data_IF_030391090078
#
_entry.id   IF_030391090078
#
_cell.length_a   1.000
_cell.length_b   1.000
_cell.length_c   1.000
_cell.angle_alpha   90.00
_cell.angle_beta   90.00
_cell.angle_gamma   90.00
#
_symmetry.space_group_name_H-M   'P 1'
#
loop_
_entity.id
_entity.type
_entity.pdbx_description
1 polymer ?
#
# COMPACT_ATOMS: atom_id res chain seq x y z
N UNK A 1 -9.61 -1.60 10.62
CA UNK A 1 -10.17 -0.76 9.66
C UNK A 1 -10.98 -0.11 10.74
N UNK A 2 -10.75 1.13 10.26
CA UNK A 2 -11.76 1.66 11.30
C UNK A 2 -12.58 3.32 10.50
N UNK A 3 -13.48 3.97 11.44
CA UNK A 3 -13.33 5.89 11.39
C UNK A 3 -13.01 6.58 12.41
N UNK A 4 -12.74 7.97 12.39
CA UNK A 4 -12.59 8.92 13.14
C UNK A 4 -13.52 10.09 12.85
N UNK A 5 -13.57 10.50 14.30
CA UNK A 5 -14.43 12.12 14.32
C UNK A 5 -14.80 12.79 13.16
N UNK A 6 -13.48 13.04 12.50
CA UNK A 6 -13.21 13.84 11.25
C UNK A 6 -14.32 13.50 9.93
N UNK A 7 -14.49 12.05 9.79
CA UNK A 7 -15.42 11.22 8.54
C UNK A 7 -14.46 10.70 8.25
N UNK A 8 -13.18 10.52 8.57
CA UNK A 8 -12.15 9.36 8.26
C UNK A 8 -12.49 8.34 8.14
N UNK A 9 -12.53 7.52 7.00
CA UNK A 9 -12.75 5.94 7.05
C UNK A 9 -10.94 5.34 6.31
N UNK A 10 -10.90 4.36 6.86
CA UNK A 10 -9.58 3.40 6.23
C UNK A 10 -9.92 2.13 7.03
N UNK A 11 -9.56 1.50 5.80
CA UNK A 11 -9.28 -0.05 5.67
C UNK A 11 -7.44 -0.80 5.21
N UNK A 12 -6.97 -1.21 5.35
CA UNK A 12 -5.79 -2.17 5.16
C UNK A 12 -6.42 -3.58 4.84
N UNK A 13 -5.58 -4.80 3.61
CA UNK A 13 -5.64 -5.80 3.07
C UNK A 13 -3.59 -6.37 3.00
N UNK A 14 -4.04 -7.56 3.13
CA UNK A 14 -2.35 -7.95 3.38
C UNK A 14 -2.05 -8.61 1.99
N UNK A 15 -1.30 -7.92 1.12
CA UNK A 15 -0.37 -8.03 0.04
C UNK A 15 0.88 -9.24 0.20
N UNK A 16 0.65 -10.34 -0.33
CA UNK A 16 1.36 -11.39 -0.71
C UNK A 16 2.48 -10.78 -1.97
N UNK A 17 3.72 -10.86 -1.80
CA UNK A 17 4.68 -10.26 -3.45
C UNK A 17 6.26 -11.19 -2.82
N UNK A 18 6.52 -10.99 -4.09
CA UNK A 18 7.76 -11.54 -4.32
C UNK A 18 8.93 -11.21 -3.80
N UNK A 19 8.70 -10.44 -2.85
CA UNK A 19 9.53 -9.74 -1.93
C UNK A 19 9.21 -10.20 -0.62
N UNK A 20 10.19 -10.84 -0.29
CA UNK A 20 9.51 -11.15 1.57
C UNK A 20 9.65 -9.52 2.64
N UNK A 21 8.44 -9.71 3.04
CA UNK A 21 8.29 -8.46 4.10
C UNK A 21 9.16 -9.03 5.13
N UNK A 22 9.67 -7.39 5.63
CA UNK A 22 10.93 -7.71 6.62
C UNK A 22 10.31 -8.27 8.45
N UNK A 23 10.82 -8.61 9.32
CA UNK A 23 10.17 -8.93 10.46
C UNK A 23 10.78 -7.96 11.86
N UNK A 24 10.91 -6.58 10.81
CA UNK A 24 10.72 -5.32 11.72
C UNK A 24 10.16 -4.29 11.01
N UNK A 25 9.30 -3.23 11.56
CA UNK A 25 8.51 -2.04 11.10
C UNK A 25 7.25 -1.82 11.22
N UNK A 26 6.63 -1.22 11.00
CA UNK A 26 4.98 -0.62 11.30
C UNK A 26 4.51 -1.78 10.42
N UNK A 27 3.38 -2.26 10.97
CA UNK A 27 2.18 -3.21 10.60
C UNK A 27 1.55 -2.41 9.77
N UNK A 28 1.07 -3.36 8.94
CA UNK A 28 -0.44 -2.09 8.07
C UNK A 28 -1.33 -1.70 9.37
N UNK A 29 -1.86 -2.28 10.76
CA UNK A 29 -2.40 -2.57 11.46
C UNK A 29 -2.26 -0.81 12.63
N UNK A 30 -0.84 -1.27 12.35
CA UNK A 30 0.05 0.69 12.99
C UNK A 30 -0.45 2.11 12.81
N UNK A 31 -0.09 1.15 11.15
CA UNK A 31 -0.12 2.55 10.13
C UNK A 31 -1.38 2.94 10.28
N UNK A 32 -2.68 2.23 10.06
CA UNK A 32 -4.23 2.43 10.40
C UNK A 32 -4.47 2.81 11.50
N UNK A 33 -3.79 2.24 12.45
CA UNK A 33 -4.42 3.42 14.13
C UNK A 33 -3.66 4.84 14.00
N UNK A 34 -2.36 5.06 13.37
CA UNK A 34 -1.56 6.28 13.47
C UNK A 34 -2.82 7.34 12.41
N UNK A 35 -3.15 6.97 11.27
CA UNK A 35 -4.29 7.64 10.60
C UNK A 35 -5.25 7.99 11.20
N UNK A 36 -5.49 7.35 12.44
CA UNK A 36 -7.34 7.41 12.52
C UNK A 36 -7.22 8.32 13.41
N UNK A 37 -5.81 8.19 14.10
CA UNK A 37 -5.91 9.42 15.54
C UNK A 37 -5.04 10.41 15.25
N UNK A 38 -4.57 10.54 14.05
CA UNK A 38 -3.76 11.83 13.89
C UNK A 38 -3.97 12.16 12.08
N UNK A 39 -4.94 12.28 11.61
CA UNK A 39 -5.26 12.66 10.13
C UNK A 39 -6.87 13.13 10.59
N UNK A 40 -7.17 13.95 9.55
CA UNK A 40 -8.67 14.25 9.24
C UNK A 40 -9.13 14.14 7.98
N UNK A 41 -8.28 13.96 7.41
CA UNK A 41 -8.71 13.75 5.62
C UNK A 41 -7.73 12.71 5.08
N UNK A 42 -8.16 11.88 4.25
CA UNK A 42 -7.80 10.90 3.51
C UNK A 42 -6.37 11.12 2.92
N UNK A 43 -6.41 11.93 2.19
CA UNK A 43 -4.67 12.97 1.45
C UNK A 43 -3.59 12.96 3.29
N UNK A 44 -4.24 13.48 4.18
CA UNK A 44 -3.32 13.45 5.25
C UNK A 44 -2.91 12.02 5.67
N UNK A 45 -3.95 11.22 5.41
CA UNK A 45 -3.66 9.85 5.88
C UNK A 45 -2.61 9.00 5.00
N UNK A 46 -3.03 9.68 3.50
CA UNK A 46 -2.08 8.56 2.51
C UNK A 46 -0.74 9.19 2.89
N UNK A 47 -0.78 10.64 3.17
CA UNK A 47 0.81 11.82 2.95
C UNK A 47 1.62 10.71 4.60
N UNK A 48 0.61 10.70 5.40
CA UNK A 48 1.49 10.06 6.60
C UNK A 48 2.05 8.48 6.67
N UNK A 49 0.90 7.75 5.26
CA UNK A 49 1.18 6.59 5.35
C UNK A 49 2.90 6.43 4.83
N UNK A 50 2.73 7.15 3.40
CA UNK A 50 4.19 7.53 2.65
C UNK A 50 5.37 7.62 3.77
N UNK A 51 5.10 8.68 4.68
CA UNK A 51 6.00 9.63 5.45
C UNK A 51 6.72 8.48 6.49
N UNK A 52 5.57 7.47 6.77
CA UNK A 52 5.81 6.68 7.84
C UNK A 52 6.74 5.17 7.60
N UNK A 53 6.23 4.89 6.25
CA UNK A 53 6.96 3.80 5.78
C UNK A 53 8.49 4.23 5.10
N UNK A 54 8.38 5.38 4.74
CA UNK A 54 10.01 5.60 4.48
C UNK A 54 10.54 5.34 5.49
N UNK A 55 10.09 6.30 6.37
CA UNK A 55 10.86 6.54 7.80
C UNK A 55 11.22 5.45 8.25
N UNK A 56 10.08 4.61 8.52
CA UNK A 56 10.47 3.18 9.57
C UNK A 56 10.32 2.29 9.29
N UNK A 57 9.82 1.77 7.61
CA UNK A 57 9.62 0.80 6.58
C UNK A 57 8.12 0.02 7.52
N UNK A 58 7.79 -1.04 6.62
CA UNK A 58 6.78 -2.00 7.08
C UNK A 58 7.08 -3.04 7.36
N UNK A 59 6.83 -4.08 8.22
CA UNK A 59 6.88 -5.04 8.75
C UNK A 59 6.49 -5.52 9.93
N UNK A 60 7.20 -6.68 10.65
CA UNK A 60 6.65 -7.26 11.81
C UNK A 60 6.14 -8.16 11.80
N UNK A 61 5.58 -9.00 12.44
CA UNK A 61 4.56 -10.23 13.21
C UNK A 61 3.29 -9.77 12.91
N UNK A 62 2.14 -9.98 12.05
CA UNK A 62 1.29 -9.90 11.87
C UNK A 62 -0.02 -11.01 12.46
N UNK A 63 1.02 -11.96 12.63
CA UNK A 63 0.34 -13.26 13.20
C UNK A 63 0.11 -13.18 14.79
N UNK A 64 -0.98 -13.59 15.33
CA UNK A 64 -1.10 -14.05 16.66
C UNK A 64 -0.52 -15.29 17.05
N UNK A 65 -0.85 -16.43 16.58
CA UNK A 65 -0.28 -18.07 17.00
C UNK A 65 0.63 -18.49 16.33
N UNK A 66 0.87 -17.62 14.95
CA UNK A 66 2.20 -18.04 14.14
C UNK A 66 2.74 -16.78 13.59
N UNK A 67 3.78 -17.13 12.92
CA UNK A 67 4.69 -15.39 12.32
C UNK A 67 4.08 -16.15 11.40
N UNK A 68 3.65 -14.25 10.51
CA UNK A 68 3.19 -13.77 9.56
C UNK A 68 3.26 -12.75 9.39
N UNK A 69 3.83 -12.53 8.11
CA UNK A 69 4.01 -11.41 7.59
C UNK A 69 3.97 -10.97 6.19
N UNK A 70 3.66 -9.86 5.92
CA UNK A 70 3.09 -9.44 4.48
C UNK A 70 3.21 -7.68 4.58
N UNK A 71 2.97 -7.36 3.33
CA UNK A 71 2.90 -6.24 2.63
C UNK A 71 1.58 -5.57 2.70
N UNK A 72 1.61 -4.09 3.07
CA UNK A 72 0.09 -3.66 3.02
C UNK A 72 -0.77 -3.08 1.86
N UNK A 73 -1.89 -3.21 1.79
CA UNK A 73 -2.82 -2.55 1.10
C UNK A 73 -3.48 -1.26 1.88
N UNK A 74 -3.81 0.01 1.72
CA UNK A 74 -4.70 1.03 2.32
C UNK A 74 -5.65 1.14 1.15
N UNK A 75 -6.71 1.49 1.81
CA UNK A 75 -8.27 2.32 1.34
C UNK A 75 -8.70 3.02 2.37
N UNK A 76 -8.30 4.37 2.07
CA UNK A 76 -8.85 5.58 2.93
C UNK A 76 -10.07 6.31 2.43
N UNK A 77 -10.69 6.84 2.77
CA UNK A 77 -11.75 8.01 2.54
C UNK A 77 -12.50 8.24 3.38
N UNK A 78 -12.84 9.93 2.75
CA UNK A 78 -13.32 11.28 3.12
C UNK A 78 -14.40 11.31 2.76
N UNK A 79 -15.10 13.30 2.70
CA UNK A 79 -16.52 13.38 2.42
C UNK A 79 -15.85 13.81 0.88
N UNK A 80 -14.61 14.05 0.48
CA UNK A 80 -14.38 14.73 -0.85
C UNK A 80 -13.69 13.89 -1.80
N UNK A 81 -12.79 13.03 -0.71
CA UNK A 81 -12.00 11.87 -2.08
C UNK A 81 -11.65 10.74 -1.27
N UNK A 82 -11.34 10.18 -1.82
CA UNK A 82 -10.35 8.42 -1.31
C UNK A 82 -8.95 8.72 -2.22
N UNK A 83 -8.28 7.41 -1.72
CA UNK A 83 -6.94 6.60 -1.89
C UNK A 83 -6.85 5.40 -1.91
N UNK A 84 -6.17 4.64 -2.43
CA UNK A 84 -5.91 3.67 -2.40
C UNK A 84 -4.18 3.64 -2.55
N UNK A 85 -3.53 2.29 -1.55
CA UNK A 85 -2.28 2.82 -1.88
C UNK A 85 -1.95 1.28 -1.29
N UNK A 86 -0.77 0.79 -2.41
CA UNK A 86 -0.51 -0.68 -2.44
C UNK A 86 0.82 -0.46 -2.36
N UNK A 87 1.80 -1.33 -1.56
CA UNK A 87 3.34 -0.99 -1.04
C UNK A 87 4.16 -2.83 -0.87
N UNK A 88 4.93 -1.98 -1.50
CA UNK A 88 6.21 -3.45 -1.23
C UNK A 88 7.43 -2.67 -0.44
N UNK A 89 8.07 -3.38 0.42
CA UNK A 89 9.24 -2.45 1.34
C UNK A 89 8.81 -1.31 1.24
N UNK A 90 9.65 -0.68 1.02
CA UNK A 90 9.54 1.11 1.28
C UNK A 90 8.83 1.80 -0.15
N UNK A 91 8.50 1.30 -0.99
CA UNK A 91 7.59 1.73 -2.27
C UNK A 91 6.46 1.02 -2.14
N UNK A 92 5.88 2.10 -3.57
CA UNK A 92 4.58 2.44 -3.32
C UNK A 92 3.88 3.02 -4.53
N UNK A 93 2.46 2.25 -4.80
CA UNK A 93 2.08 3.18 -5.78
C UNK A 93 0.67 3.58 -5.06
N UNK A 94 -0.33 4.70 -5.55
CA UNK A 94 -0.90 5.16 -5.24
C UNK A 94 -1.89 5.78 -6.10
N UNK A 95 -3.99 5.45 -5.99
CA UNK A 95 -4.39 6.09 -6.53
C UNK A 95 -5.34 6.96 -6.06
N UNK A 96 -5.85 8.25 -6.39
CA UNK A 96 -7.18 8.59 -5.77
C UNK A 96 -8.38 8.62 -6.56
N UNK A 97 -9.31 8.62 -5.45
CA UNK A 97 -10.73 8.40 -6.21
C UNK A 97 -11.78 9.70 -6.16
N UNK A 98 -12.42 9.75 -6.35
CA UNK A 98 -13.20 10.98 -6.89
C UNK A 98 -14.61 10.14 -7.31
N UNK A 99 -14.69 9.54 -7.90
CA UNK A 99 -15.86 8.45 -8.42
C UNK A 99 -15.51 7.06 -8.51
N UNK A 100 -16.55 6.15 -8.87
CA UNK A 100 -16.59 4.97 -9.64
C UNK A 100 -16.69 4.17 -7.93
N UNK A 101 -16.63 2.73 -8.26
CA UNK A 101 -16.28 1.75 -7.74
C UNK A 101 -15.04 1.31 -7.17
N UNK A 102 -13.83 0.69 -7.03
CA UNK A 102 -12.93 0.64 -6.50
C UNK A 102 -13.03 -0.95 -5.45
N UNK A 103 -11.76 -1.51 -5.33
CA UNK A 103 -12.08 -2.60 -4.42
C UNK A 103 -10.38 -3.20 -3.96
N UNK A 104 -10.04 -3.20 -2.67
CA UNK A 104 -9.17 -4.31 -2.41
C UNK A 104 -9.26 -5.50 -2.50
N UNK A 105 -7.73 -6.40 -2.43
CA UNK A 105 -7.56 -7.74 -1.96
C UNK A 105 -6.11 -7.78 -1.81
N UNK A 106 -6.16 -9.11 -1.35
CA UNK A 106 -5.09 -9.74 -0.77
C UNK A 106 -3.94 -10.17 -2.29
N UNK A 107 -4.51 -9.36 -3.36
CA UNK A 107 -3.53 -9.38 -4.65
C UNK A 107 -3.37 -7.71 -4.85
N UNK A 108 -2.48 -7.54 -5.56
CA UNK A 108 -1.88 -6.06 -5.82
C UNK A 108 -3.08 -5.54 -7.05
N UNK A 109 -3.79 -5.11 -6.85
CA UNK A 109 -4.93 -4.33 -7.73
C UNK A 109 -4.50 -3.76 -8.66
N UNK A 110 -3.21 -2.98 -8.69
CA UNK A 110 -2.59 -2.09 -9.70
C UNK A 110 -1.87 -2.72 -11.11
N UNK A 111 -2.52 -1.79 -12.08
CA UNK A 111 -2.29 -2.25 -13.30
C UNK A 111 -0.81 -1.65 -14.09
N UNK A 112 -0.77 -1.24 -15.14
CA UNK A 112 0.46 -0.09 -15.88
C UNK A 112 0.27 0.92 -14.93
N UNK A 113 1.38 1.91 -15.15
CA UNK A 113 1.66 2.95 -14.32
C UNK A 113 0.99 3.72 -14.86
N UNK A 114 -0.22 4.04 -16.08
CA UNK A 114 -1.25 5.20 -16.46
C UNK A 114 -2.33 4.41 -14.97
N UNK A 115 -2.49 3.85 -14.44
CA UNK A 115 -3.33 3.53 -12.87
C UNK A 115 -2.91 4.27 -11.92
N UNK A 116 -1.88 4.53 -11.76
CA UNK A 116 -1.05 5.38 -10.43
C UNK A 116 -1.19 6.77 -10.49
N UNK A 117 -1.73 7.47 -9.88
CA UNK A 117 -1.71 9.33 -9.79
C UNK A 117 -0.10 9.84 -8.84
N UNK A 118 0.20 8.67 -8.06
CA UNK A 118 1.27 8.93 -7.20
C UNK A 118 2.31 7.77 -7.18
N UNK A 119 3.04 7.58 -7.34
CA UNK A 119 4.15 6.78 -7.01
C UNK A 119 5.76 6.81 -6.61
N UNK A 120 6.29 5.91 -5.83
CA UNK A 120 7.84 5.94 -5.42
C UNK A 120 8.98 6.13 -6.64
N UNK A 121 10.03 6.57 -6.93
CA UNK A 121 10.86 6.55 -7.67
C UNK A 121 11.57 5.40 -8.24
N UNK A 122 11.86 4.79 -6.81
CA UNK A 122 12.12 2.95 -6.81
C UNK A 122 11.70 2.33 -7.39
N UNK A 123 10.30 2.20 -7.54
CA UNK A 123 9.34 1.30 -7.56
C UNK A 123 9.36 0.86 -8.85
N UNK A 124 9.53 1.48 -9.79
CA UNK A 124 9.78 0.76 -11.18
C UNK A 124 11.57 0.55 -11.56
N UNK A 125 12.53 0.92 -11.08
CA UNK A 125 13.61 0.97 -11.07
C UNK A 125 13.73 -0.74 -10.50
N UNK A 126 13.32 -0.76 -9.03
CA UNK A 126 13.93 -2.14 -8.64
C UNK A 126 13.25 -3.27 -9.52
N UNK A 127 12.06 -2.89 -10.35
CA UNK A 127 11.40 -3.97 -10.91
C UNK A 127 12.39 -4.63 -12.15
N UNK A 128 12.75 -3.01 -13.05
CA UNK A 128 13.47 -3.30 -13.62
C UNK A 128 15.07 -3.99 -13.64
N UNK A 129 15.54 -3.67 -12.77
CA UNK A 129 16.95 -4.50 -11.56
C UNK A 129 16.56 -5.59 -11.60
N UNK A 130 15.44 -6.58 -11.01
CA UNK A 130 14.97 -7.34 -11.16
C UNK A 130 14.45 -8.72 -12.50
N UNK A 131 14.91 -7.37 -13.87
CA UNK A 131 14.39 -8.34 -14.43
C UNK A 131 12.77 -8.63 -14.27
N UNK A 132 11.74 -7.94 -13.89
CA UNK A 132 10.53 -8.05 -13.83
C UNK A 132 9.72 -7.00 -15.33
N UNK A 133 10.12 -6.71 -15.59
CA UNK A 133 9.93 -5.94 -16.80
C UNK A 133 11.47 -5.42 -17.32
N UNK A 134 11.05 -4.53 -18.90
CA UNK A 134 12.27 -4.38 -18.88
C UNK A 134 12.03 -2.53 -19.64
N UNK A 135 11.92 -1.83 -19.00
CA UNK A 135 11.18 -0.68 -18.97
C UNK A 135 10.36 -0.09 -18.36
N UNK A 136 10.00 1.26 -17.96
CA UNK A 136 9.00 1.95 -17.51
C UNK A 136 7.72 1.48 -18.23
N UNK A 137 7.46 1.65 -19.56
CA UNK A 137 6.56 1.92 -20.31
C UNK A 137 5.83 -0.09 -20.30
N UNK A 138 6.76 -0.75 -19.86
CA UNK A 138 6.50 -2.59 -19.84
C UNK A 138 5.68 -2.59 -18.22
N UNK A 139 6.07 -1.65 -17.22
CA UNK A 139 5.85 -1.88 -15.97
C UNK A 139 4.57 -2.12 -15.86
N UNK A 140 4.26 -3.24 -15.01
CA UNK A 140 2.57 -3.47 -14.39
C UNK A 140 2.82 -3.99 -13.21
N UNK A 141 2.31 -3.23 -12.19
CA UNK A 141 2.47 -3.23 -10.57
C UNK A 141 2.18 -4.74 -10.53
N UNK A 142 0.75 -5.44 -10.27
CA UNK A 142 0.64 -6.67 -10.09
C UNK A 142 1.53 -8.03 -10.86
N UNK A 143 1.87 -7.88 -11.81
CA UNK A 143 2.42 -9.10 -12.50
C UNK A 143 3.92 -8.98 -12.09
N UNK A 144 4.89 -7.37 -12.29
CA UNK A 144 6.06 -7.54 -11.52
C UNK A 144 5.99 -8.05 -10.17
N UNK A 145 5.01 -7.64 -9.20
CA UNK A 145 5.45 -7.97 -7.72
C UNK A 145 4.70 -8.95 -7.45
N UNK A 146 3.41 -9.64 -7.75
CA UNK A 146 2.64 -10.24 -6.88
C UNK A 146 3.28 -11.58 -6.87
N UNK A 147 3.30 -12.15 -5.63
CA UNK A 147 3.73 -13.38 -5.05
C UNK A 147 3.23 -14.60 -5.77
N UNK A 148 3.47 -15.92 -6.16
CA UNK A 148 2.20 -17.07 -5.91
C UNK A 148 2.05 -17.22 -4.49
N UNK A 149 0.51 -16.94 -4.02
CA UNK A 149 0.41 -17.56 -3.09
C UNK A 149 -1.03 -18.34 -3.20
N UNK A 150 -0.81 -19.61 -3.28
CA UNK A 150 -1.13 -20.62 -2.65
C UNK A 150 0.04 -21.96 -2.68
#
# INVERSE_FOLDING_TARGET
MGFNCHGLVIGNEALFTKIPSYNEGLTGMDLVRLVLERCSTSKEGKDLIIFLLNKYGQGGNCGFTSKFYYHSSFLLVDSNEGWIIETVEKEYAAKKITNGIYTISNIISFGGIETFDEYSKNLIEQAINNKWCHSYQDFHFQKCYSGFSF
#
